data_IF_042858763304
#
_entry.id   IF_042858763304
#
_cell.length_a   1.000
_cell.length_b   1.000
_cell.length_c   1.000
_cell.angle_alpha   90.00
_cell.angle_beta   90.00
_cell.angle_gamma   90.00
#
_symmetry.space_group_name_H-M   'P 1'
#
loop_
_entity.id
_entity.type
_entity.pdbx_description
1 polymer ?
#
# COMPACT_ATOMS: atom_id res chain seq x y z
N UNK A 1 10.29 -16.48 12.53
CA UNK A 1 9.16 -16.96 12.47
C UNK A 1 7.93 -16.36 11.26
N UNK A 2 7.49 -17.49 11.25
CA UNK A 2 6.77 -16.84 10.17
C UNK A 2 5.27 -15.75 10.09
N UNK A 3 5.14 -14.46 9.79
CA UNK A 3 4.43 -13.70 10.46
C UNK A 3 3.03 -14.16 10.04
N UNK A 4 2.30 -13.87 11.42
CA UNK A 4 0.61 -14.06 11.25
C UNK A 4 -0.05 -13.29 11.53
N UNK A 5 -1.10 -13.19 10.32
CA UNK A 5 -2.09 -11.97 10.14
C UNK A 5 -3.39 -11.96 10.16
N UNK A 6 -4.20 -11.31 10.62
CA UNK A 6 -5.67 -11.34 11.44
C UNK A 6 -6.18 -11.58 9.90
N UNK A 7 -7.19 -13.00 9.80
CA UNK A 7 -7.70 -13.24 8.52
C UNK A 7 -9.31 -14.00 9.09
N UNK A 8 -9.41 -14.21 8.07
CA UNK A 8 -11.21 -14.34 8.18
C UNK A 8 -11.44 -16.32 7.75
N UNK A 9 -11.43 -17.10 8.45
CA UNK A 9 -11.54 -18.60 8.69
C UNK A 9 -13.14 -19.10 9.18
N UNK A 10 -13.89 -18.98 8.56
CA UNK A 10 -15.30 -19.71 9.04
C UNK A 10 -16.27 -18.36 9.65
N UNK A 11 -15.70 -17.67 8.58
CA UNK A 11 -16.23 -16.08 9.48
C UNK A 11 -15.93 -15.18 10.66
N UNK A 12 -14.96 -16.11 11.35
CA UNK A 12 -14.11 -15.69 12.48
C UNK A 12 -12.60 -15.29 12.09
N UNK A 13 -12.53 -13.72 12.78
CA UNK A 13 -11.31 -13.67 12.36
C UNK A 13 -10.20 -14.20 13.40
N UNK A 14 -9.09 -14.67 13.11
CA UNK A 14 -8.10 -15.09 13.72
C UNK A 14 -6.45 -15.18 13.10
N UNK A 15 -5.63 -15.20 14.06
CA UNK A 15 -4.16 -15.41 13.51
C UNK A 15 -3.99 -16.60 12.54
N UNK A 16 -3.33 -16.25 10.85
CA UNK A 16 -3.21 -17.06 10.04
C UNK A 16 -1.42 -16.77 9.28
N UNK A 17 -1.01 -17.91 9.21
CA UNK A 17 0.23 -17.60 8.58
C UNK A 17 -0.26 -16.74 7.24
N UNK A 18 0.70 -15.60 7.04
CA UNK A 18 0.90 -15.01 5.81
C UNK A 18 0.54 -15.66 4.87
N UNK A 19 1.61 -16.63 4.55
CA UNK A 19 1.97 -17.37 2.95
C UNK A 19 0.84 -18.16 2.76
N UNK A 20 0.15 -18.84 4.08
CA UNK A 20 -0.78 -19.82 3.56
C UNK A 20 -2.59 -18.91 3.35
N UNK A 21 -2.67 -17.72 3.82
CA UNK A 21 -3.77 -16.59 3.73
C UNK A 21 -3.74 -16.08 2.13
N UNK A 22 -2.74 -16.35 1.21
CA UNK A 22 -1.99 -15.58 0.02
C UNK A 22 -2.85 -16.97 -0.82
N UNK A 23 -2.16 -18.32 -0.51
CA UNK A 23 -2.08 -19.36 -1.38
C UNK A 23 -3.53 -19.66 -1.49
N UNK A 24 -4.46 -19.19 -0.21
CA UNK A 24 -5.84 -20.04 0.23
C UNK A 24 -6.70 -18.93 -0.43
N UNK A 25 -6.33 -17.41 -0.58
CA UNK A 25 -7.23 -16.45 -1.12
C UNK A 25 -8.03 -15.74 0.00
N UNK A 26 -7.53 -16.64 1.51
CA UNK A 26 -8.59 -16.01 2.64
C UNK A 26 -8.86 -14.70 2.69
N UNK A 27 -9.75 -14.32 3.11
CA UNK A 27 -10.36 -12.87 3.36
C UNK A 27 -9.39 -12.27 4.54
N UNK A 28 -8.20 -11.12 4.54
CA UNK A 28 -7.78 -10.92 5.73
C UNK A 28 -7.38 -9.23 5.52
N UNK A 29 -6.72 -8.92 6.95
CA UNK A 29 -6.65 -7.52 7.10
C UNK A 29 -5.65 -6.62 6.14
N UNK A 30 -5.13 -5.40 5.98
CA UNK A 30 -4.29 -5.30 5.35
C UNK A 30 -4.08 -3.70 5.78
N UNK A 31 -3.48 -2.85 5.39
CA UNK A 31 -3.20 -1.53 5.33
C UNK A 31 -2.45 -1.13 4.05
N UNK A 32 -2.84 0.14 3.90
CA UNK A 32 -1.91 0.35 2.66
C UNK A 32 -1.59 2.72 3.44
N UNK A 33 -0.69 2.80 2.76
CA UNK A 33 -0.53 4.60 3.16
C UNK A 33 -0.09 5.05 1.88
N UNK A 34 -0.57 6.20 1.58
CA UNK A 34 -0.41 7.19 1.03
C UNK A 34 0.14 8.17 1.47
N UNK A 35 1.76 8.63 0.96
CA UNK A 35 2.37 10.19 1.39
C UNK A 35 2.23 11.13 0.14
N UNK A 36 1.73 12.13 1.02
CA UNK A 36 1.72 13.66 0.04
C UNK A 36 2.36 14.59 0.21
N UNK A 37 3.30 15.21 -0.76
CA UNK A 37 3.75 16.59 -0.73
C UNK A 37 2.98 17.92 -1.79
N UNK A 38 2.24 18.85 -1.59
CA UNK A 38 1.38 19.00 -2.17
C UNK A 38 1.00 18.62 -3.56
N UNK A 39 1.10 18.23 -4.42
CA UNK A 39 0.16 17.32 -5.89
C UNK A 39 1.05 16.00 -5.70
N UNK A 40 2.37 16.12 -5.31
CA UNK A 40 3.50 14.62 -5.58
C UNK A 40 3.02 13.56 -4.45
N UNK A 41 2.67 12.44 -4.65
CA UNK A 41 2.39 11.25 -3.87
C UNK A 41 3.82 10.56 -4.36
N UNK A 42 4.19 9.91 -2.84
CA UNK A 42 5.43 9.05 -2.77
C UNK A 42 4.36 7.55 -3.41
N UNK A 43 5.64 7.32 -4.69
CA UNK A 43 5.39 5.42 -4.58
C UNK A 43 6.47 5.03 -4.37
N UNK A 44 6.81 3.45 -4.05
CA UNK A 44 7.94 3.08 -3.96
C UNK A 44 7.73 1.91 -5.06
N UNK A 45 9.00 1.22 -5.54
CA UNK A 45 9.44 0.22 -5.85
C UNK A 45 9.32 -1.26 -5.32
N UNK A 46 9.15 -2.20 -5.60
CA UNK A 46 9.20 -3.29 -4.44
C UNK A 46 10.72 -3.95 -4.90
N UNK A 47 11.34 -4.35 -3.53
CA UNK A 47 12.67 -5.24 -3.48
C UNK A 47 12.53 -6.61 -4.93
N UNK A 48 13.31 -6.83 -5.69
CA UNK A 48 13.32 -7.97 -6.19
C UNK A 48 13.09 -9.35 -5.51
N UNK A 49 13.34 -9.88 -3.85
CA UNK A 49 13.17 -10.61 -3.06
C UNK A 49 11.85 -10.60 -2.61
N UNK A 50 10.55 -9.93 -2.86
CA UNK A 50 9.28 -10.03 -2.48
C UNK A 50 8.65 -11.21 -3.20
N UNK A 51 8.34 -12.02 -2.49
CA UNK A 51 7.95 -13.33 -2.81
C UNK A 51 6.05 -13.03 -4.06
N UNK A 52 6.33 -12.12 -3.71
CA UNK A 52 4.60 -11.52 -5.07
C UNK A 52 4.93 -10.19 -5.71
N UNK A 53 4.68 -10.20 -6.41
CA UNK A 53 4.92 -8.59 -7.51
C UNK A 53 6.44 -7.96 -7.66
N UNK A 54 7.32 -8.60 -7.34
CA UNK A 54 8.64 -8.15 -7.21
C UNK A 54 8.73 -6.98 -8.65
N UNK A 55 9.49 -6.22 -7.99
CA UNK A 55 10.08 -4.97 -9.00
C UNK A 55 9.13 -3.93 -9.68
N UNK A 56 7.52 -4.00 -8.93
CA UNK A 56 6.20 -3.41 -9.55
C UNK A 56 5.93 -2.09 -8.37
N UNK A 57 5.97 -0.90 -9.03
CA UNK A 57 5.75 0.35 -8.27
C UNK A 57 4.49 0.14 -7.29
N UNK A 58 4.52 0.30 -6.20
CA UNK A 58 3.32 0.49 -5.52
C UNK A 58 2.87 1.55 -4.83
N UNK A 59 1.70 1.97 -4.36
CA UNK A 59 1.83 3.07 -3.48
C UNK A 59 3.17 3.30 -2.10
N UNK A 60 2.78 4.26 -1.79
CA UNK A 60 4.47 4.86 0.24
C UNK A 60 4.46 3.29 0.57
N UNK A 61 3.86 2.99 1.03
CA UNK A 61 3.63 1.57 1.96
C UNK A 61 2.24 0.89 1.64
N UNK A 62 2.56 -0.67 1.66
CA UNK A 62 1.40 -1.57 1.76
C UNK A 62 1.57 -2.96 2.54
N UNK A 63 0.78 -3.27 3.52
CA UNK A 63 1.35 -4.26 4.35
C UNK A 63 0.08 -4.64 4.65
N UNK A 64 0.70 -6.12 5.71
CA UNK A 64 -0.54 -6.42 6.83
C UNK A 64 -0.19 -6.52 8.59
N UNK A 65 -1.22 -5.63 9.50
CA UNK A 65 -0.77 -5.69 10.98
C UNK A 65 -0.34 -7.26 11.31
N UNK A 66 0.42 -7.10 12.48
CA UNK A 66 0.68 -8.56 13.21
C UNK A 66 -0.87 -9.08 13.54
N UNK A 67 -0.45 -9.68 14.19
CA UNK A 67 -2.12 -10.59 15.16
C UNK A 67 -1.91 -9.40 16.44
N UNK A 68 -3.24 -9.12 16.55
CA UNK A 68 -3.37 -8.43 17.64
C UNK A 68 -2.62 -6.25 17.29
N UNK A 69 -2.09 -6.61 16.50
CA UNK A 69 -0.90 -4.81 16.35
C UNK A 69 -2.97 -3.94 15.33
N UNK A 70 -2.59 -2.88 16.13
CA UNK A 70 -3.95 -2.07 15.26
C UNK A 70 -3.32 -1.64 14.27
N UNK A 71 -4.19 -1.18 13.01
CA UNK A 71 -3.91 -0.73 11.45
C UNK A 71 -2.97 0.99 11.95
N UNK A 72 -3.48 1.66 12.71
CA UNK A 72 -2.45 2.58 12.90
C UNK A 72 -1.11 2.63 13.19
N UNK A 73 -0.77 1.85 14.36
CA UNK A 73 0.39 0.84 14.85
C UNK A 73 1.26 -0.07 13.70
N UNK A 74 0.54 -0.58 12.59
CA UNK A 74 1.43 -1.00 11.63
C UNK A 74 1.42 0.08 10.66
N UNK A 75 0.57 1.19 10.40
CA UNK A 75 1.31 1.85 9.24
C UNK A 75 2.44 2.53 9.68
N UNK A 76 2.48 3.40 11.35
CA UNK A 76 3.28 3.73 11.47
C UNK A 76 4.85 3.48 11.78
N UNK A 77 4.63 1.86 12.18
CA UNK A 77 6.08 0.66 12.10
C UNK A 77 6.55 0.30 10.80
N UNK A 78 5.67 0.62 9.75
CA UNK A 78 6.15 -0.25 8.05
C UNK A 78 6.94 1.11 7.59
N UNK A 79 5.96 2.41 7.96
CA UNK A 79 6.54 3.51 7.20
C UNK A 79 8.35 3.64 7.68
N UNK A 80 8.37 3.90 9.16
CA UNK A 80 9.40 3.50 9.53
C UNK A 80 10.94 2.16 8.98
N UNK A 81 10.46 1.03 8.88
CA UNK A 81 10.55 -0.31 8.62
C UNK A 81 10.99 -0.42 6.95
N UNK A 82 10.32 0.33 6.06
CA UNK A 82 10.56 0.45 4.74
C UNK A 82 11.07 1.54 4.26
N UNK A 83 10.91 3.06 5.15
CA UNK A 83 11.40 4.22 4.26
C UNK A 83 12.54 4.79 5.47
N UNK A 84 12.53 3.88 6.79
CA UNK A 84 13.55 5.33 7.59
C UNK A 84 12.23 6.12 8.31
N UNK A 85 11.26 6.48 7.95
CA UNK A 85 10.73 7.72 8.77
C UNK A 85 9.78 6.96 9.74
N UNK A 86 10.61 8.27 10.57
CA UNK A 86 10.47 8.17 12.07
C UNK A 86 8.80 9.22 12.34
N UNK A 87 8.31 9.21 13.36
CA UNK A 87 7.48 10.29 13.78
C UNK A 87 6.20 10.18 12.70
N UNK A 88 5.60 9.69 11.76
CA UNK A 88 4.56 10.24 10.82
C UNK A 88 3.58 9.52 11.64
N UNK A 89 2.75 11.11 11.56
CA UNK A 89 1.42 10.45 11.85
C UNK A 89 0.30 9.89 10.63
N UNK A 90 -0.31 8.72 10.42
CA UNK A 90 -1.10 8.28 9.58
C UNK A 90 -2.50 8.64 9.94
N UNK A 91 -3.30 9.66 9.10
CA UNK A 91 -4.33 9.86 9.38
C UNK A 91 -4.95 8.67 8.57
N UNK A 92 -5.96 8.23 8.89
CA UNK A 92 -7.35 7.23 8.43
C UNK A 92 -8.44 7.81 7.61
N UNK A 93 -8.71 7.12 6.14
CA UNK A 93 -9.37 7.75 5.14
C UNK A 93 -10.84 7.11 4.88
N UNK A 94 -10.95 5.80 5.33
CA UNK A 94 -11.31 4.66 4.88
C UNK A 94 -11.50 3.17 5.09
N UNK A 95 -11.83 2.31 4.99
CA UNK A 95 -11.76 0.65 4.59
C UNK A 95 -12.77 0.44 3.17
N UNK A 96 -11.52 -0.43 2.28
CA UNK A 96 -12.22 -0.89 1.55
C UNK A 96 -11.79 -2.41 1.31
N UNK A 97 -12.76 -3.28 0.46
CA UNK A 97 -12.49 -4.29 0.18
C UNK A 97 -11.83 -4.86 -1.19
N UNK A 98 -11.07 -5.37 -1.58
CA UNK A 98 -10.77 -5.72 -3.05
C UNK A 98 -10.70 -7.29 -2.88
N UNK A 99 -10.12 -8.01 -4.61
CA UNK A 99 -9.45 -9.18 -4.38
C UNK A 99 -8.95 -9.34 -5.67
N UNK A 100 -7.55 -9.79 -6.16
CA UNK A 100 -6.42 -9.62 -6.97
C UNK A 100 -5.75 -11.04 -7.06
N UNK A 101 -5.24 -11.33 -8.27
CA UNK A 101 -4.86 -12.42 -8.70
C UNK A 101 -2.91 -11.38 -8.51
N UNK A 102 -2.11 -12.14 -8.11
CA UNK A 102 -0.29 -11.19 -7.60
C UNK A 102 0.01 -12.09 -8.25
N UNK A 103 0.08 -12.96 -9.18
CA UNK A 103 0.95 -13.77 -9.85
C UNK A 103 1.15 -15.20 -8.98
N UNK A 104 1.69 -16.23 -9.54
CA UNK A 104 2.48 -17.23 -8.90
C UNK A 104 1.49 -17.93 -8.43
N UNK A 105 0.44 -17.95 -8.33
CA UNK A 105 -1.14 -18.61 -7.76
C UNK A 105 -1.26 -17.84 -6.20
N UNK A 106 -0.93 -16.81 -6.42
CA UNK A 106 -1.04 -16.37 -5.32
C UNK A 106 -2.39 -15.28 -4.97
N UNK A 107 -3.30 -15.15 -4.29
CA UNK A 107 -4.43 -14.15 -4.53
C UNK A 107 -4.02 -13.19 -2.48
N UNK A 108 -4.07 -11.64 -3.46
CA UNK A 108 -4.93 -10.77 -2.21
C UNK A 108 -6.26 -10.77 -2.48
N UNK A 109 -6.89 -10.84 -1.15
CA UNK A 109 -8.08 -10.73 -0.47
C UNK A 109 -8.32 -9.81 0.39
N UNK A 110 -8.38 -8.47 0.32
CA UNK A 110 -7.82 -7.74 1.53
C UNK A 110 -9.18 -6.91 1.80
N UNK A 111 -9.32 -6.89 3.21
CA UNK A 111 -10.24 -5.72 4.11
C UNK A 111 -8.85 -4.45 4.45
N UNK A 112 -8.72 -3.69 3.58
CA UNK A 112 -7.45 -2.12 3.81
C UNK A 112 -8.39 -1.21 4.65
N UNK A 113 -7.56 -1.02 5.58
CA UNK A 113 -7.71 0.46 5.91
C UNK A 113 -6.77 1.40 5.19
N UNK A 114 -6.61 2.25 4.60
CA UNK A 114 -6.12 3.04 3.84
C UNK A 114 -5.49 4.59 5.14
N UNK A 115 -4.53 5.15 5.06
CA UNK A 115 -4.16 6.27 5.35
C UNK A 115 -3.63 7.11 4.40
N UNK A 116 -3.48 8.58 4.45
CA UNK A 116 -2.75 9.71 4.12
C UNK A 116 -1.86 10.26 5.76
N UNK A 117 -1.12 10.91 5.01
CA UNK A 117 0.27 11.12 4.77
C UNK A 117 0.26 12.66 4.40
N UNK A 118 0.48 13.89 5.20
CA UNK A 118 0.45 15.22 4.36
C UNK A 118 2.05 15.61 5.47
N UNK A 119 2.63 15.40 4.23
CA UNK A 119 4.00 16.41 4.43
C UNK A 119 4.30 18.16 3.62
N UNK A 120 4.85 18.67 4.45
CA UNK A 120 5.34 20.01 3.98
C UNK A 120 6.52 20.38 2.84
N UNK A 121 7.54 19.43 3.11
CA UNK A 121 8.42 19.26 2.38
C UNK A 121 8.57 17.49 1.89
N UNK A 122 9.20 16.93 1.03
CA UNK A 122 9.75 15.76 0.81
C UNK A 122 11.20 15.78 1.80
N UNK A 123 10.54 14.15 2.63
CA UNK A 123 11.59 14.22 3.27
C UNK A 123 12.95 13.48 2.96
N UNK A 124 13.79 13.33 3.97
CA UNK A 124 14.95 12.23 3.27
C UNK A 124 14.57 10.58 3.54
N UNK A 125 14.77 10.33 2.80
CA UNK A 125 14.65 8.71 2.98
C UNK A 125 15.66 7.92 3.13
N UNK A 126 15.30 6.50 4.18
CA UNK A 126 16.27 5.92 4.61
C UNK A 126 15.93 4.54 3.97
N UNK A 127 15.62 3.96 2.44
CA UNK A 127 14.80 2.62 2.86
C UNK A 127 15.82 1.60 2.78
N UNK A 128 15.18 1.04 3.07
CA UNK A 128 15.37 -0.90 3.19
C UNK A 128 15.23 -1.54 1.98
N UNK A 129 16.45 -2.08 1.52
CA UNK A 129 16.67 -2.41 0.21
C UNK A 129 16.27 -4.07 0.33
N UNK A 130 15.79 -4.47 1.25
CA UNK A 130 15.08 -5.68 1.30
C UNK A 130 13.58 -5.55 1.08
N UNK A 131 13.26 -4.59 1.44
CA UNK A 131 11.85 -4.09 0.77
C UNK A 131 11.69 -3.24 0.08
N UNK A 132 12.06 -2.24 -0.42
CA UNK A 132 12.14 -1.16 -1.64
C UNK A 132 13.16 -0.99 -2.44
N UNK A 133 13.31 -1.46 -3.45
CA UNK A 133 14.44 -0.90 -4.13
C UNK A 133 14.37 0.50 -5.02
N UNK A 134 13.29 0.95 -5.02
CA UNK A 134 13.36 2.32 -5.88
C UNK A 134 12.46 3.07 -5.11
N UNK A 135 12.57 4.44 -5.12
CA UNK A 135 11.15 5.27 -4.59
C UNK A 135 10.80 6.67 -6.02
N UNK A 136 9.56 7.29 -5.70
CA UNK A 136 9.50 8.27 -6.79
C UNK A 136 8.55 9.08 -6.22
N UNK A 137 8.31 10.06 -6.25
CA UNK A 137 7.51 11.29 -6.81
C UNK A 137 6.91 11.56 -7.53
N UNK A 138 5.75 11.91 -7.91
CA UNK A 138 4.83 11.61 -8.94
C UNK A 138 3.43 12.31 -8.81
N UNK A 139 3.00 13.40 -9.47
CA UNK A 139 1.69 14.37 -9.71
C UNK A 139 0.94 12.89 -9.94
N UNK A 140 -0.24 13.00 -9.50
CA UNK A 140 -1.68 12.21 -9.01
C UNK A 140 -2.31 11.90 -10.77
N UNK A 141 -2.19 13.03 -11.27
CA UNK A 141 -2.32 13.00 -13.16
C UNK A 141 -1.70 12.15 -13.42
N UNK A 142 -0.29 12.52 -13.37
CA UNK A 142 1.08 11.85 -14.27
C UNK A 142 0.78 10.33 -13.74
N UNK A 143 0.71 9.90 -12.50
CA UNK A 143 0.16 8.77 -12.11
C UNK A 143 -0.82 7.54 -12.75
N UNK A 144 -2.19 8.66 -13.00
CA UNK A 144 -2.92 7.83 -13.45
C UNK A 144 -2.97 7.94 -15.17
N UNK A 145 -2.04 8.66 -15.29
CA UNK A 145 -2.00 8.26 -17.24
C UNK A 145 -1.03 7.49 -17.13
N UNK A 146 0.22 7.07 -16.39
CA UNK A 146 1.11 5.74 -16.07
C UNK A 146 0.83 4.76 -16.27
N UNK A 147 -0.59 4.37 -15.10
CA UNK A 147 -1.21 3.60 -14.83
C UNK A 147 -2.15 2.95 -16.05
N UNK A 148 -2.69 3.97 -16.56
CA UNK A 148 -3.19 3.51 -17.48
C UNK A 148 -2.61 3.46 -19.08
N UNK A 149 -1.09 3.76 -19.21
CA UNK A 149 -0.75 3.83 -20.06
C UNK A 149 0.67 2.10 -20.04
N UNK A 150 0.78 1.82 -18.71
CA UNK A 150 1.81 0.58 -18.61
C UNK A 150 1.62 0.01 -17.44
N UNK A 151 0.10 -0.35 -17.21
CA UNK A 151 -0.74 -1.03 -16.22
C UNK A 151 0.43 -2.34 -15.37
N UNK A 152 1.70 -2.82 -16.11
CA UNK A 152 2.39 -3.83 -15.89
C UNK A 152 3.09 -3.56 -14.83
N UNK A 153 3.60 -1.97 -14.95
CA UNK A 153 4.71 -1.64 -14.33
C UNK A 153 3.97 -1.80 -12.74
N UNK A 154 3.19 -1.51 -12.70
CA UNK A 154 2.15 -1.22 -11.40
C UNK A 154 1.65 -1.98 -10.33
N UNK A 155 1.82 -2.34 -9.39
CA UNK A 155 0.91 -3.60 -8.83
C UNK A 155 -0.54 -3.58 -8.50
N UNK A 156 -1.23 -4.75 -8.84
CA UNK A 156 -2.75 -4.67 -9.19
C UNK A 156 -3.47 -3.74 -7.93
N UNK A 157 -3.29 -3.49 -6.70
CA UNK A 157 -3.76 -2.78 -5.69
C UNK A 157 -3.57 -1.33 -5.72
N UNK A 158 -2.48 -0.76 -6.52
CA UNK A 158 -1.94 0.43 -6.71
C UNK A 158 -3.20 0.97 -7.80
N UNK A 159 -3.37 0.05 -8.98
CA UNK A 159 -4.16 0.38 -10.33
C UNK A 159 -5.48 0.43 -9.71
N UNK A 160 -6.04 -0.74 -8.93
CA UNK A 160 -7.07 -0.20 -8.25
C UNK A 160 -7.48 1.07 -7.48
N UNK A 161 -6.83 1.34 -6.51
CA UNK A 161 -6.86 2.49 -5.94
C UNK A 161 -6.77 3.85 -6.71
N UNK A 162 -5.75 3.93 -7.79
CA UNK A 162 -6.13 4.93 -8.51
C UNK A 162 -7.17 4.90 -9.25
N UNK A 163 -8.04 3.89 -9.98
CA UNK A 163 -9.09 4.08 -10.97
C UNK A 163 -10.28 4.20 -9.81
N UNK A 164 -10.19 3.40 -8.91
CA UNK A 164 -11.88 3.24 -8.31
C UNK A 164 -12.10 3.89 -6.86
N UNK A 165 -10.55 4.00 -6.36
CA UNK A 165 -10.89 4.42 -4.63
C UNK A 165 -10.05 5.80 -4.34
N UNK A 166 -9.55 6.56 -5.81
CA UNK A 166 -9.08 7.90 -5.23
C UNK A 166 -9.77 8.87 -4.33
N UNK A 167 -10.96 8.74 -4.53
CA UNK A 167 -11.68 10.52 -3.84
C UNK A 167 -11.91 9.34 -2.35
N UNK A 168 -11.84 8.30 -2.46
CA UNK A 168 -11.36 7.99 -0.44
C UNK A 168 -10.08 8.36 -0.04
N UNK A 169 -9.08 8.43 -0.63
CA UNK A 169 -7.84 8.74 -0.19
C UNK A 169 -7.13 9.88 -0.21
N UNK A 170 -7.38 10.69 -1.00
CA UNK A 170 -7.22 11.74 -1.66
C UNK A 170 -8.33 12.90 -1.49
N UNK A 171 -7.31 14.04 -0.80
CA UNK A 171 -8.07 15.81 -0.96
C UNK A 171 -8.78 15.96 -1.98
N UNK A 172 -9.86 16.56 -2.53
CA UNK A 172 -10.40 17.42 -3.46
C UNK A 172 -9.53 18.08 -4.64
N UNK A 173 -8.38 19.12 -3.70
CA UNK A 173 -7.44 19.60 -4.22
C UNK A 173 -6.54 18.96 -4.83
N UNK A 174 -6.13 18.01 -4.48
CA UNK A 174 -4.97 17.04 -4.86
C UNK A 174 -5.66 16.18 -6.28
N UNK A 175 -7.23 16.33 -6.51
CA UNK A 175 -7.48 15.29 -7.96
C UNK A 175 -8.04 16.07 -8.31
N UNK A 176 -8.54 17.37 -8.52
CA UNK A 176 -8.84 18.68 -9.22
C UNK A 176 -7.78 19.50 -9.91
N UNK A 177 -6.38 19.39 -9.54
CA UNK A 177 -5.19 20.40 -10.53
C UNK A 177 -5.44 19.75 -12.04
N UNK A 178 -6.60 20.05 -12.32
CA UNK A 178 -6.34 20.41 -14.16
C UNK A 178 -5.04 21.10 -14.51
N UNK A 179 -4.68 20.54 -15.30
CA UNK A 179 -3.35 21.26 -16.07
C UNK A 179 -3.80 22.42 -16.51
N UNK A 180 -2.89 23.46 -15.64
CA UNK A 180 -2.88 25.16 -16.59
C UNK A 180 -1.71 25.37 -17.44
#
# INVERSE_FOLDING_TARGET
>A
MTAMIPAWVNGKIQPVEKLYVHLKGLKHKAISVFMVCGQDILIQRRALEKYHTPGLWANTCCTHPNWEESAKACATRRMHEELGLKNTVPVYRDTIEYRADVGGGLIEHEVVDLFLIHVEHKPNLDINPEEVMDVHWIEFNALQEEVSRSPKKFTPWLRIYVKEHAKKIFDSDLLCSSAA
#
